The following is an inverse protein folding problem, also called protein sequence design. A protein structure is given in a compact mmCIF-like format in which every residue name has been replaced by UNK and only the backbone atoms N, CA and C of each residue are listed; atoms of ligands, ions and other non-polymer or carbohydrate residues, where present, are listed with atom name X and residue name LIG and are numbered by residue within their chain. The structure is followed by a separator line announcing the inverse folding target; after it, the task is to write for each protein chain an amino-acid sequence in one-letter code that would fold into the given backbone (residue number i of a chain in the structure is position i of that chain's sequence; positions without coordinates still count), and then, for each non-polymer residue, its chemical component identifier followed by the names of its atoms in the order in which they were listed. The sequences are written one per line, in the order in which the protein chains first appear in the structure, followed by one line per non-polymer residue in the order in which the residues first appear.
data_IF_870884731805
#
_entry.id   IF_870884731805
#
_cell.length_a   1.000
_cell.length_b   1.000
_cell.length_c   1.000
_cell.angle_alpha   90.00
_cell.angle_beta   90.00
_cell.angle_gamma   90.00
#
_symmetry.space_group_name_H-M   'P 1'
#
loop_
_entity.id
_entity.type
_entity.pdbx_description
1 polymer ?
#
# COMPACT_ATOMS: atom_id res chain seq x y z
N UNK A 1 0.70 -24.82 19.87
CA UNK A 1 1.81 -23.89 21.25
C UNK A 1 1.29 -24.85 22.23
N UNK A 2 2.65 -24.64 23.14
CA UNK A 2 2.61 -25.62 24.44
C UNK A 2 2.67 -24.76 25.63
N UNK A 3 1.99 -25.65 26.80
CA UNK A 3 2.70 -24.38 27.90
C UNK A 3 4.32 -24.65 28.47
N UNK A 4 4.72 -23.72 28.78
CA UNK A 4 6.30 -22.93 29.19
C UNK A 4 6.52 -23.68 30.43
N UNK A 5 5.75 -24.33 31.39
CA UNK A 5 6.62 -25.44 32.20
C UNK A 5 6.49 -26.76 32.20
N UNK A 6 5.01 -27.48 31.06
CA UNK A 6 5.16 -28.71 31.05
C UNK A 6 4.68 -28.93 29.23
N UNK A 7 6.00 -28.93 28.22
CA UNK A 7 5.56 -29.12 27.53
C UNK A 7 4.66 -30.11 26.29
N UNK A 8 4.63 -30.94 27.19
CA UNK A 8 3.40 -32.24 27.00
C UNK A 8 1.73 -31.81 26.73
N UNK A 9 1.59 -30.15 27.62
CA UNK A 9 0.52 -29.89 27.53
C UNK A 9 0.14 -28.94 26.10
N UNK A 10 -0.58 -29.28 25.28
CA UNK A 10 -1.07 -28.43 24.47
C UNK A 10 -2.29 -27.62 24.48
N UNK A 11 -1.85 -26.24 24.36
CA UNK A 11 -2.97 -25.00 24.85
C UNK A 11 -3.38 -24.41 23.71
N UNK A 12 -2.73 -24.54 22.56
CA UNK A 12 -3.95 -24.28 21.57
C UNK A 12 -3.91 -25.43 20.42
N UNK A 13 -5.01 -26.17 20.21
CA UNK A 13 -5.20 -27.07 19.41
C UNK A 13 -5.13 -26.73 17.84
N UNK A 14 -4.69 -27.61 17.09
CA UNK A 14 -4.85 -27.45 15.53
C UNK A 14 -6.67 -27.54 15.04
N UNK A 15 -6.67 -26.30 14.62
CA UNK A 15 -8.26 -26.11 14.07
C UNK A 15 -9.19 -25.11 15.09
N UNK A 16 -8.32 -24.28 15.11
CA UNK A 16 -8.43 -23.30 15.88
C UNK A 16 -9.26 -21.71 14.71
N UNK A 17 -9.98 -21.25 15.29
CA UNK A 17 -10.62 -20.29 14.43
C UNK A 17 -10.02 -18.65 14.74
N UNK A 18 -9.70 -18.37 14.23
CA UNK A 18 -8.76 -17.02 14.55
C UNK A 18 -9.48 -15.68 14.29
N UNK A 19 -10.43 -14.51 14.63
CA UNK A 19 -10.89 -13.41 14.23
C UNK A 19 -9.81 -12.40 14.63
N UNK A 20 -9.73 -11.83 13.16
CA UNK A 20 -8.84 -10.42 13.60
C UNK A 20 -9.17 -9.06 12.69
N UNK A 21 -9.16 -8.21 13.51
CA UNK A 21 -8.82 -6.24 13.29
C UNK A 21 -8.08 -6.46 11.64
N UNK A 22 -8.22 -5.59 10.90
CA UNK A 22 -7.40 -4.99 9.98
C UNK A 22 -7.78 -3.46 9.45
N UNK A 23 -6.65 -2.88 9.35
CA UNK A 23 -7.21 -1.21 8.51
C UNK A 23 -6.80 -1.38 7.42
N UNK A 24 -7.53 -1.03 6.49
CA UNK A 24 -7.30 -1.07 5.25
C UNK A 24 -6.42 0.48 4.31
N UNK A 25 -6.44 1.14 5.35
CA UNK A 25 -5.96 3.03 5.69
C UNK A 25 -4.38 2.53 5.57
N UNK A 26 -4.10 2.18 4.78
CA UNK A 26 -2.50 2.67 4.21
C UNK A 26 -1.79 4.11 3.63
N UNK A 27 -0.92 4.41 4.50
CA UNK A 27 -0.49 5.86 4.40
C UNK A 27 0.54 5.57 3.38
N UNK A 28 0.55 7.01 2.20
CA UNK A 28 1.44 6.56 1.29
C UNK A 28 2.76 5.96 1.20
N UNK A 29 3.41 5.09 0.57
CA UNK A 29 4.59 4.46 1.17
C UNK A 29 4.41 3.15 1.87
N UNK A 30 3.43 3.09 2.20
CA UNK A 30 3.27 1.77 3.09
C UNK A 30 3.25 0.72 2.38
N UNK A 31 4.07 -0.42 2.67
CA UNK A 31 4.13 -1.65 1.87
C UNK A 31 3.49 -2.87 2.36
N UNK A 32 3.19 -3.33 4.03
CA UNK A 32 1.96 -3.90 4.98
C UNK A 32 1.38 -3.36 5.83
N UNK A 33 0.87 -4.50 6.27
CA UNK A 33 -0.96 -4.12 6.55
C UNK A 33 -0.94 -4.38 7.80
N UNK A 34 -0.78 -3.82 8.96
CA UNK A 34 -1.20 -4.06 9.80
C UNK A 34 -2.53 -4.71 10.50
N UNK A 35 -2.04 -6.30 11.32
CA UNK A 35 -2.84 -7.00 11.86
C UNK A 35 -3.10 -6.79 13.42
N UNK A 36 -4.51 -7.13 14.13
CA UNK A 36 -4.39 -6.98 15.31
C UNK A 36 -4.98 -8.59 15.00
N UNK A 37 -4.82 -9.10 16.32
CA UNK A 37 -5.78 -10.28 16.29
C UNK A 37 -6.14 -10.31 17.46
N UNK A 38 -7.83 -10.35 17.57
CA UNK A 38 -8.69 -10.24 18.99
C UNK A 38 -9.07 -11.11 19.54
N UNK A 39 -9.41 -12.71 18.77
CA UNK A 39 -9.80 -13.64 19.40
C UNK A 39 -9.78 -15.12 19.16
N UNK A 40 -9.67 -15.54 19.73
CA UNK A 40 -9.55 -17.55 19.32
C UNK A 40 -10.43 -18.02 19.77
N UNK A 41 -11.00 -18.76 18.78
CA UNK A 41 -12.38 -19.66 19.00
C UNK A 41 -11.67 -21.12 19.02
N UNK A 42 -12.01 -21.82 19.94
CA UNK A 42 -11.43 -23.45 20.21
C UNK A 42 -12.34 -24.22 19.39
N UNK A 43 -12.20 -25.62 18.71
CA UNK A 43 -13.33 -26.72 18.06
C UNK A 43 -14.40 -26.64 19.48
N UNK A 44 -14.28 -26.76 20.47
CA UNK A 44 -15.32 -26.60 21.87
C UNK A 44 -16.03 -25.21 22.10
N UNK A 45 -15.89 -24.68 21.13
CA UNK A 45 -16.53 -23.37 21.17
C UNK A 45 -16.09 -22.10 22.61
N UNK A 46 -15.40 -22.56 23.24
CA UNK A 46 -14.47 -21.59 24.23
C UNK A 46 -13.67 -20.57 23.39
N UNK A 47 -13.27 -19.64 23.87
CA UNK A 47 -13.09 -18.15 23.58
C UNK A 47 -12.32 -17.41 24.44
N UNK A 48 -10.86 -17.23 23.52
CA UNK A 48 -9.75 -16.52 24.12
C UNK A 48 -9.90 -14.78 23.53
N UNK A 49 -9.70 -13.93 24.82
CA UNK A 49 -9.52 -12.17 23.90
C UNK A 49 -8.14 -12.42 23.73
N UNK A 50 -7.60 -12.08 22.66
CA UNK A 50 -6.17 -11.40 22.52
C UNK A 50 -5.60 -10.21 22.67
N UNK A 51 -6.62 -9.46 22.87
CA UNK A 51 -7.21 -7.81 23.18
C UNK A 51 -6.40 -6.67 21.76
N UNK A 52 -6.21 -7.41 21.00
CA UNK A 52 -5.46 -6.56 19.78
C UNK A 52 -3.76 -7.18 19.68
N UNK A 53 -3.45 -8.07 20.20
CA UNK A 53 -2.35 -8.58 19.80
C UNK A 53 -1.65 -8.30 18.47
N UNK A 54 -0.59 -7.77 18.21
CA UNK A 54 0.04 -7.21 17.18
C UNK A 54 0.42 -8.64 16.35
N UNK A 55 0.04 -8.79 14.63
CA UNK A 55 0.28 -9.35 13.72
C UNK A 55 1.39 -9.60 13.52
N UNK A 56 2.24 -10.22 12.94
CA UNK A 56 3.27 -10.55 12.85
C UNK A 56 3.14 -11.32 11.22
N UNK A 57 4.02 -11.41 10.36
CA UNK A 57 4.38 -12.33 9.31
C UNK A 57 5.41 -13.50 9.89
N UNK A 58 5.42 -14.10 8.90
CA UNK A 58 6.17 -15.84 9.20
C UNK A 58 7.43 -15.78 9.74
N UNK A 59 8.32 -14.33 9.60
CA UNK A 59 9.68 -14.17 10.12
C UNK A 59 9.68 -13.34 11.68
N UNK A 60 8.61 -12.70 11.99
CA UNK A 60 8.15 -12.23 13.15
C UNK A 60 8.71 -10.45 12.62
N UNK A 61 8.48 -10.28 12.06
CA UNK A 61 8.42 -8.81 11.88
C UNK A 61 6.88 -8.16 11.49
N UNK A 62 6.48 -7.12 11.45
CA UNK A 62 5.06 -6.52 12.18
C UNK A 62 4.27 -6.18 10.97
N UNK A 63 3.28 -6.93 10.60
CA UNK A 63 2.20 -6.73 9.41
C UNK A 63 2.73 -7.48 8.79
N UNK A 64 1.45 -8.28 7.54
CA UNK A 64 1.69 -9.17 6.65
C UNK A 64 2.29 -8.24 5.05
N UNK A 65 3.03 -8.79 4.40
CA UNK A 65 3.27 -8.30 3.36
C UNK A 65 2.64 -9.21 1.79
N UNK A 66 2.05 -8.27 1.07
CA UNK A 66 1.38 -9.14 -0.01
C UNK A 66 1.26 -7.71 -0.72
N UNK A 67 1.29 -8.44 -2.26
CA UNK A 67 1.20 -7.51 -3.59
C UNK A 67 0.37 -5.81 -3.44
N UNK A 68 0.91 -5.28 -3.85
CA UNK A 68 0.97 -3.93 -3.52
C UNK A 68 0.68 -2.95 -5.11
N UNK A 69 -0.96 -2.44 -4.94
CA UNK A 69 -1.32 -2.00 -6.31
C UNK A 69 -0.96 -0.09 -5.95
N UNK A 70 0.27 0.49 -6.53
CA UNK A 70 0.06 2.27 -5.91
C UNK A 70 -0.62 2.86 -7.09
N UNK A 71 -1.68 2.17 -8.02
CA UNK A 71 -2.18 2.65 -8.67
C UNK A 71 -1.95 4.27 -9.40
N UNK A 72 -0.38 3.91 -9.93
CA UNK A 72 0.40 4.78 -10.69
C UNK A 72 -0.56 5.38 -12.52
N UNK A 73 -1.26 4.36 -12.90
CA UNK A 73 -2.05 5.05 -14.45
C UNK A 73 -2.88 5.74 -13.81
N UNK A 74 -3.74 5.45 -13.08
CA UNK A 74 -4.71 6.76 -12.38
C UNK A 74 -4.00 7.81 -11.46
N UNK A 75 -3.17 7.65 -11.00
CA UNK A 75 -2.26 9.54 -10.66
C UNK A 75 -1.86 10.21 -11.40
N UNK A 76 -1.00 9.24 -12.65
CA UNK A 76 -0.15 9.82 -13.42
C UNK A 76 -0.80 10.18 -15.03
N UNK A 77 -1.89 9.05 -15.32
CA UNK A 77 -2.38 9.18 -16.17
C UNK A 77 -2.66 10.43 -17.14
N UNK A 78 -3.53 11.03 -16.61
CA UNK A 78 -3.71 12.32 -17.07
C UNK A 78 -2.84 13.38 -17.15
N UNK A 79 -1.87 13.53 -16.62
CA UNK A 79 -0.84 14.52 -16.68
C UNK A 79 0.57 13.90 -17.67
N UNK A 80 0.07 12.10 -18.34
CA UNK A 80 1.27 11.88 -19.38
C UNK A 80 0.19 12.43 -20.66
N UNK A 81 -1.09 12.19 -20.51
CA UNK A 81 -1.86 12.84 -21.60
C UNK A 81 -1.81 14.30 -22.34
N UNK A 82 -1.99 15.14 -20.77
CA UNK A 82 -1.76 16.51 -21.23
C UNK A 82 -0.67 16.84 -21.61
N UNK A 83 0.59 16.42 -20.87
CA UNK A 83 2.32 16.40 -22.00
C UNK A 83 2.28 15.73 -23.18
N UNK A 84 1.53 15.00 -24.06
CA UNK A 84 1.23 14.33 -24.84
C UNK A 84 0.59 15.41 -25.77
N UNK A 85 -0.34 15.98 -25.16
CA UNK A 85 -1.03 17.32 -25.71
C UNK A 85 -0.58 18.21 -25.92
N UNK A 86 0.99 18.68 -25.14
CA UNK A 86 1.06 20.15 -25.08
C UNK A 86 2.41 19.98 -26.18
N UNK A 87 2.78 18.75 -26.71
CA UNK A 87 4.09 18.35 -27.16
C UNK A 87 3.56 18.49 -28.50
N UNK A 88 2.51 18.33 -29.00
CA UNK A 88 1.98 17.50 -30.25
C UNK A 88 1.17 18.98 -30.65
N UNK A 89 0.71 19.88 -29.70
CA UNK A 89 0.42 21.41 -30.19
C UNK A 89 1.68 22.13 -30.11
N UNK A 90 2.63 21.79 -29.65
CA UNK A 90 3.85 22.77 -30.16
C UNK A 90 4.69 22.34 -30.94
N UNK A 91 4.35 20.67 -31.63
CA UNK A 91 5.25 20.50 -32.77
C UNK A 91 4.07 20.96 -33.88
N UNK A 92 2.93 21.08 -33.83
CA UNK A 92 1.73 21.19 -34.91
C UNK A 92 1.69 22.86 -34.73
N UNK A 93 2.93 23.57 -34.31
CA UNK A 93 3.08 25.02 -34.56
C UNK A 93 3.57 25.60 -35.90
N UNK A 94 3.26 25.57 -37.03
CA UNK A 94 4.59 26.88 -38.28
C UNK A 94 5.35 27.05 -37.42
N UNK A 95 6.60 27.08 -37.68
CA UNK A 95 7.96 27.98 -37.20
C UNK A 95 7.80 29.28 -38.28
N UNK A 96 6.39 30.18 -37.60
CA UNK A 96 6.75 31.51 -38.00
C UNK A 96 7.93 32.26 -37.16
N UNK A 97 8.75 32.26 -37.88
CA UNK A 97 9.79 33.17 -37.47
C UNK A 97 9.69 34.22 -36.39
N UNK A 98 9.88 34.63 -35.60
CA UNK A 98 9.94 35.91 -34.83
C UNK A 98 11.13 35.61 -33.48
N UNK A 99 11.75 35.28 -33.80
CA UNK A 99 13.32 34.44 -32.97
C UNK A 99 13.47 35.47 -31.19
N UNK A 100 12.49 36.41 -31.01
CA UNK A 100 12.60 37.10 -29.53
C UNK A 100 11.34 37.04 -29.08
N UNK A 101 10.22 36.22 -29.23
CA UNK A 101 9.24 35.72 -28.06
C UNK A 101 8.64 34.52 -28.06
N UNK A 102 9.65 33.37 -28.56
CA UNK A 102 9.24 31.77 -28.19
C UNK A 102 9.93 31.40 -26.96
N UNK A 103 9.21 31.23 -26.01
CA UNK A 103 9.86 30.66 -24.54
C UNK A 103 10.58 29.13 -24.97
N UNK A 104 11.51 29.06 -24.88
CA UNK A 104 12.09 27.28 -25.01
C UNK A 104 11.24 26.68 -24.10
N UNK A 105 11.49 25.25 -24.02
CA UNK A 105 10.23 23.94 -23.16
C UNK A 105 11.44 24.32 -21.63
N UNK A 106 12.55 24.44 -21.64
CA UNK A 106 13.15 25.01 -20.60
C UNK A 106 12.56 26.04 -19.84
N UNK A 107 11.87 26.84 -20.02
CA UNK A 107 11.72 28.13 -19.61
C UNK A 107 10.33 28.07 -19.53
N UNK A 108 9.25 27.05 -20.31
CA UNK A 108 8.14 27.51 -20.15
C UNK A 108 7.73 26.13 -18.80
N UNK A 109 8.64 25.00 -18.37
CA UNK A 109 8.24 24.58 -17.46
C UNK A 109 8.77 24.91 -15.91
N UNK A 110 9.81 25.82 -16.23
CA UNK A 110 10.43 26.70 -14.57
C UNK A 110 9.09 27.76 -14.35
N UNK A 111 8.21 28.29 -15.32
CA UNK A 111 6.84 29.07 -14.82
C UNK A 111 5.82 27.98 -14.49
N UNK A 112 5.84 26.53 -14.20
CA UNK A 112 4.82 25.57 -13.68
C UNK A 112 4.77 26.15 -12.47
N UNK A 113 6.12 25.71 -11.58
CA UNK A 113 6.45 25.76 -10.23
C UNK A 113 6.38 26.77 -9.37
#
# INVERSE_FOLDING_TARGET
MYDSLNPSVVLIPQGIKIIRAYSSDVAYGQIRVLVAWNRLIFPNGAMIDLKGMSGTDGIGQAGLHDQTDNHYARIFGSAILMSLLGVGAQLSQPQTGNALTTPSASQQAAGAL
#
